data_IF_981709227811
#
_entry.id   IF_981709227811
#
_cell.length_a   1.000
_cell.length_b   1.000
_cell.length_c   1.000
_cell.angle_alpha   90.00
_cell.angle_beta   90.00
_cell.angle_gamma   90.00
#
_symmetry.space_group_name_H-M   'P 1'
#
loop_
_entity.id
_entity.type
_entity.pdbx_description
1 polymer ?
#
# COMPACT_ATOMS: atom_id res chain seq x y z
N UNK A 1 -28.00 -41.80 65.62
CA UNK A 1 -26.34 -41.77 64.93
C UNK A 1 -26.41 -40.68 63.83
N UNK A 2 -27.39 -39.72 63.53
CA UNK A 2 -27.10 -39.57 62.26
C UNK A 2 -27.28 -37.66 62.16
N UNK A 3 -27.48 -37.04 62.93
CA UNK A 3 -27.14 -35.41 63.44
C UNK A 3 -25.62 -35.16 62.67
N UNK A 4 -24.49 -35.68 63.42
CA UNK A 4 -23.06 -35.12 63.06
C UNK A 4 -22.72 -35.01 61.92
N UNK A 5 -23.40 -35.96 60.95
CA UNK A 5 -22.71 -36.31 59.35
C UNK A 5 -22.86 -35.30 58.37
N UNK A 6 -24.42 -34.87 58.87
CA UNK A 6 -25.50 -34.06 58.13
C UNK A 6 -24.37 -32.43 58.33
N UNK A 7 -24.08 -32.20 59.75
CA UNK A 7 -23.36 -31.15 59.82
C UNK A 7 -22.23 -30.58 59.44
N UNK A 8 -21.54 -31.71 59.21
CA UNK A 8 -20.26 -32.16 58.66
C UNK A 8 -20.24 -32.11 56.99
N UNK A 9 -21.30 -32.56 56.31
CA UNK A 9 -21.86 -32.41 54.93
C UNK A 9 -21.50 -31.20 54.37
N UNK A 10 -22.85 -30.04 55.25
CA UNK A 10 -23.35 -28.78 55.20
C UNK A 10 -21.70 -27.80 55.63
N UNK A 11 -20.93 -28.21 56.63
CA UNK A 11 -19.53 -27.28 56.66
C UNK A 11 -18.41 -27.34 55.60
N UNK A 12 -18.80 -28.70 54.87
CA UNK A 12 -17.41 -28.83 54.08
C UNK A 12 -18.31 -28.71 52.68
N UNK A 13 -19.77 -28.24 52.37
CA UNK A 13 -20.21 -27.57 50.80
C UNK A 13 -20.19 -26.32 51.56
N UNK A 14 -20.00 -25.79 52.50
CA UNK A 14 -19.75 -24.45 53.26
C UNK A 14 -18.61 -23.90 52.72
N UNK A 15 -17.94 -24.66 52.62
CA UNK A 15 -16.40 -23.93 52.03
C UNK A 15 -15.79 -24.14 50.93
N UNK A 16 -16.07 -25.04 50.09
CA UNK A 16 -15.93 -25.68 48.47
C UNK A 16 -16.50 -24.75 47.48
N UNK A 17 -18.26 -24.48 47.66
CA UNK A 17 -18.60 -23.49 47.03
C UNK A 17 -18.11 -22.49 46.91
N UNK A 18 -17.77 -21.63 48.35
CA UNK A 18 -17.50 -19.97 47.53
C UNK A 18 -15.72 -20.30 46.79
N UNK A 19 -14.95 -21.32 47.26
CA UNK A 19 -13.72 -21.62 46.65
C UNK A 19 -14.10 -21.94 45.12
N UNK A 20 -15.06 -22.25 44.72
CA UNK A 20 -15.17 -22.92 43.25
C UNK A 20 -15.72 -21.51 42.85
N UNK A 21 -16.50 -20.39 43.12
CA UNK A 21 -17.21 -19.37 42.64
C UNK A 21 -16.20 -18.49 42.47
N UNK A 22 -14.54 -18.34 43.18
CA UNK A 22 -13.67 -17.60 43.22
C UNK A 22 -12.44 -18.04 41.92
N UNK A 23 -12.53 -19.19 41.45
CA UNK A 23 -11.98 -20.32 40.58
C UNK A 23 -12.56 -19.77 38.88
N UNK A 24 -14.03 -19.47 39.02
CA UNK A 24 -14.46 -18.90 38.06
C UNK A 24 -14.49 -17.77 37.44
N UNK A 25 -14.05 -16.88 38.45
CA UNK A 25 -13.62 -15.55 37.62
C UNK A 25 -13.10 -14.74 37.78
N UNK A 26 -11.60 -15.94 37.74
CA UNK A 26 -10.59 -15.51 36.99
C UNK A 26 -10.37 -15.89 35.70
N UNK A 27 -11.61 -16.04 34.57
CA UNK A 27 -11.44 -16.47 33.73
C UNK A 27 -11.75 -15.76 32.03
N UNK A 28 -11.95 -14.40 32.80
CA UNK A 28 -12.78 -12.86 31.97
C UNK A 28 -11.97 -12.09 32.27
N UNK A 29 -10.66 -11.89 31.44
CA UNK A 29 -10.10 -10.40 31.15
C UNK A 29 -8.39 -10.59 30.98
N UNK A 30 -8.15 -11.35 30.15
CA UNK A 30 -6.61 -11.08 29.09
C UNK A 30 -7.29 -10.15 28.29
N UNK A 31 -6.81 -9.09 28.36
CA UNK A 31 -6.91 -7.99 27.90
C UNK A 31 -6.04 -7.68 26.50
N UNK A 32 -7.22 -7.32 25.72
CA UNK A 32 -7.06 -7.28 24.09
C UNK A 32 -5.59 -6.20 24.46
N UNK A 33 -4.63 -6.26 24.36
CA UNK A 33 -3.35 -5.57 24.18
C UNK A 33 -3.29 -5.08 22.90
N UNK A 34 -4.00 -4.00 22.67
CA UNK A 34 -4.01 -3.14 21.38
C UNK A 34 -2.30 -2.60 21.49
N UNK A 35 -1.03 -2.81 21.26
CA UNK A 35 0.00 -2.12 20.70
C UNK A 35 -0.25 -1.44 19.49
N UNK A 36 -0.02 -0.39 19.91
CA UNK A 36 0.26 0.61 18.89
C UNK A 36 1.94 0.13 18.20
N UNK A 37 1.51 -0.37 17.06
CA UNK A 37 2.82 -0.74 15.95
C UNK A 37 3.58 0.74 15.41
N UNK A 38 4.69 0.70 15.80
CA UNK A 38 5.58 2.12 15.38
C UNK A 38 5.17 2.37 14.06
N UNK A 39 4.44 3.15 13.04
CA UNK A 39 4.82 3.45 11.77
C UNK A 39 5.55 3.01 10.72
N UNK A 40 7.03 2.87 11.60
CA UNK A 40 8.23 2.57 10.66
C UNK A 40 8.53 1.03 10.85
N UNK A 41 7.29 0.08 11.46
CA UNK A 41 7.58 -1.53 11.13
C UNK A 41 6.62 -1.68 9.84
N UNK A 42 7.53 -2.32 9.12
CA UNK A 42 6.56 -2.62 7.83
C UNK A 42 6.11 -3.84 8.42
N UNK A 43 4.82 -3.92 8.49
CA UNK A 43 3.95 -5.37 9.01
C UNK A 43 3.34 -6.27 7.88
N UNK A 44 4.51 -7.00 7.61
CA UNK A 44 4.02 -8.06 5.81
C UNK A 44 3.49 -8.99 6.64
N UNK A 45 2.20 -8.79 6.40
CA UNK A 45 1.53 -10.50 7.49
C UNK A 45 1.42 -11.66 5.99
N UNK A 46 1.36 -10.95 5.18
CA UNK A 46 1.00 -12.26 3.74
C UNK A 46 2.24 -11.71 2.72
N UNK A 47 2.55 -12.89 2.57
CA UNK A 47 3.82 -13.07 1.69
C UNK A 47 3.42 -13.12 0.37
N UNK A 48 2.93 -12.19 0.04
CA UNK A 48 1.79 -11.62 -1.71
C UNK A 48 2.53 -10.13 -1.54
N UNK A 49 2.31 -9.96 -2.75
CA UNK A 49 3.18 -8.58 -3.28
C UNK A 49 2.06 -7.45 -2.75
N UNK A 50 2.89 -6.09 -2.49
CA UNK A 50 1.89 -5.20 -1.66
C UNK A 50 2.68 -3.86 -1.94
N UNK A 51 2.16 -2.53 -1.32
CA UNK A 51 2.58 -1.20 -1.50
C UNK A 51 3.79 -1.32 -1.04
N UNK A 52 4.31 -2.02 -0.20
CA UNK A 52 5.85 -1.45 0.52
C UNK A 52 7.22 -2.43 -0.70
N UNK A 53 6.79 -3.47 -1.15
CA UNK A 53 7.11 -3.87 -2.19
C UNK A 53 7.43 -3.02 -4.00
N UNK A 54 6.54 -2.86 -3.67
CA UNK A 54 5.85 -1.90 -4.54
C UNK A 54 6.73 -0.29 -4.99
N UNK A 55 7.23 0.24 -3.79
CA UNK A 55 7.57 1.20 -3.71
C UNK A 55 9.08 0.90 -3.66
N UNK A 56 9.75 -0.11 -3.03
CA UNK A 56 11.07 -0.58 -2.71
C UNK A 56 11.71 -1.25 -4.05
N UNK A 57 10.68 -1.40 -5.33
CA UNK A 57 11.09 -1.63 -6.42
C UNK A 57 11.25 -0.51 -7.19
N UNK A 58 10.33 0.03 -7.12
CA UNK A 58 10.44 1.07 -7.89
C UNK A 58 11.42 2.33 -7.59
N UNK A 59 11.64 2.42 -5.93
CA UNK A 59 12.88 3.11 -6.10
C UNK A 59 14.38 2.66 -6.31
N UNK A 60 14.41 1.02 -6.62
CA UNK A 60 15.53 0.15 -6.70
C UNK A 60 15.85 1.09 -8.32
N UNK A 61 14.76 0.26 -8.84
CA UNK A 61 14.48 0.96 -10.32
C UNK A 61 15.65 2.15 -11.28
N UNK A 62 14.21 2.87 -10.35
CA UNK A 62 14.74 4.81 -10.85
C UNK A 62 16.68 5.12 -10.13
N UNK A 63 16.83 4.62 -8.89
CA UNK A 63 18.64 4.60 -8.73
C UNK A 63 19.13 4.27 -9.75
N UNK A 64 18.97 2.68 -10.17
CA UNK A 64 19.39 2.30 -11.23
C UNK A 64 19.64 3.03 -13.12
N UNK A 65 18.29 3.47 -12.82
CA UNK A 65 18.18 3.99 -14.15
C UNK A 65 19.04 5.67 -14.56
N UNK A 66 18.77 5.74 -13.17
CA UNK A 66 19.11 7.41 -13.39
C UNK A 66 20.54 7.47 -13.20
N UNK A 67 21.24 6.69 -12.78
CA UNK A 67 22.94 6.36 -12.41
C UNK A 67 23.43 5.51 -14.24
N UNK A 68 22.59 5.07 -14.43
CA UNK A 68 23.06 4.94 -15.97
C UNK A 68 23.65 6.47 -16.61
N UNK A 69 24.77 5.71 -17.59
CA UNK A 69 25.74 6.98 -18.71
C UNK A 69 24.57 7.91 -19.26
N UNK A 70 23.75 6.67 -19.93
CA UNK A 70 22.78 7.62 -20.95
C UNK A 70 22.26 9.02 -20.44
N UNK A 71 22.19 9.24 -19.42
CA UNK A 71 21.74 10.55 -18.61
C UNK A 71 22.65 11.72 -18.86
N UNK A 72 23.63 11.22 -18.58
CA UNK A 72 24.92 12.20 -18.62
C UNK A 72 25.33 12.62 -20.16
N UNK A 73 25.31 11.38 -21.00
CA UNK A 73 25.77 11.22 -22.71
C UNK A 73 24.41 12.48 -23.21
N UNK A 74 23.27 12.27 -22.80
CA UNK A 74 21.75 13.07 -23.28
C UNK A 74 21.83 14.46 -22.89
N UNK A 75 22.56 14.61 -21.48
CA UNK A 75 22.86 15.95 -20.96
C UNK A 75 23.49 16.78 -21.72
N UNK A 76 24.92 15.69 -22.01
CA UNK A 76 25.97 16.57 -22.45
C UNK A 76 25.77 17.01 -23.82
N UNK A 77 25.27 15.93 -24.98
CA UNK A 77 24.97 16.03 -26.41
C UNK A 77 23.22 17.35 -26.63
N UNK A 78 22.53 17.67 -25.55
CA UNK A 78 21.53 18.59 -25.76
C UNK A 78 20.84 19.50 -25.06
N UNK A 79 22.25 19.39 -23.65
CA UNK A 79 22.14 20.65 -23.18
C UNK A 79 20.94 20.76 -22.27
N UNK A 80 19.97 19.79 -22.23
CA UNK A 80 18.74 20.18 -21.46
C UNK A 80 18.23 18.80 -20.73
N UNK A 81 17.46 18.44 -19.62
CA UNK A 81 16.77 17.67 -18.86
C UNK A 81 16.04 16.47 -19.66
N UNK A 82 16.42 15.48 -19.76
CA UNK A 82 15.45 14.37 -20.55
C UNK A 82 14.20 14.72 -19.88
N UNK A 83 13.47 13.91 -20.92
CA UNK A 83 11.75 14.27 -21.12
C UNK A 83 11.07 12.55 -21.25
N UNK A 84 11.00 11.95 -19.94
CA UNK A 84 10.62 10.44 -19.93
C UNK A 84 9.41 10.33 -19.60
N UNK A 85 9.10 9.32 -20.58
CA UNK A 85 7.56 8.83 -20.21
C UNK A 85 7.42 7.14 -19.93
N UNK A 86 6.28 7.27 -19.00
CA UNK A 86 6.51 5.75 -18.20
C UNK A 86 5.32 5.00 -19.55
N UNK A 87 5.72 3.91 -20.29
CA UNK A 87 5.46 3.04 -20.44
C UNK A 87 4.07 2.28 -20.07
N UNK A 88 2.92 1.83 -20.91
CA UNK A 88 1.99 0.48 -20.12
C UNK A 88 2.84 -0.43 -19.66
N UNK A 89 2.71 -0.80 -18.18
CA UNK A 89 3.35 -1.91 -17.91
C UNK A 89 2.18 -2.67 -17.17
N UNK A 90 2.69 -4.26 -17.72
CA UNK A 90 1.80 -5.33 -18.32
C UNK A 90 2.18 -6.22 -17.10
N UNK A 91 1.42 -6.73 -15.89
CA UNK A 91 1.85 -7.69 -15.17
C UNK A 91 1.86 -9.19 -15.87
N UNK A 92 2.26 -10.13 -15.82
CA UNK A 92 2.78 -10.89 -16.23
C UNK A 92 3.57 -12.20 -15.40
N UNK A 93 3.18 -11.74 -14.11
CA UNK A 93 2.81 -13.20 -12.77
C UNK A 93 1.84 -13.68 -12.57
N UNK A 94 1.62 -14.71 -12.29
CA UNK A 94 0.55 -15.37 -11.92
C UNK A 94 -0.21 -15.10 -10.45
N UNK A 95 0.50 -13.90 -10.04
CA UNK A 95 0.07 -12.55 -8.72
C UNK A 95 -0.65 -11.87 -9.36
N UNK A 96 -2.02 -11.32 -8.50
CA UNK A 96 -2.62 -9.98 -8.98
C UNK A 96 -1.88 -8.99 -7.91
N UNK A 97 -0.94 -8.45 -8.80
CA UNK A 97 0.05 -7.19 -9.02
C UNK A 97 -1.08 -6.06 -9.16
N UNK A 98 -1.28 -4.83 -8.64
CA UNK A 98 -1.63 -4.01 -8.86
C UNK A 98 -0.73 -3.22 -9.54
N UNK A 99 -0.82 -2.86 -10.59
CA UNK A 99 -0.23 -2.43 -11.85
C UNK A 99 -0.16 -0.87 -11.94
N UNK A 100 -1.24 -0.23 -11.18
CA UNK A 100 -1.77 1.24 -11.20
C UNK A 100 -1.10 1.42 -9.56
N UNK A 101 -0.92 1.21 -8.99
CA UNK A 101 0.03 1.54 -7.39
C UNK A 101 1.30 1.69 -7.97
N UNK A 102 1.83 1.00 -8.87
CA UNK A 102 3.09 0.62 -9.06
C UNK A 102 3.71 1.88 -9.93
N UNK A 103 2.79 2.31 -10.66
CA UNK A 103 3.28 3.01 -12.10
C UNK A 103 2.94 4.64 -11.24
N UNK A 104 1.96 4.60 -10.17
CA UNK A 104 2.20 5.77 -9.56
C UNK A 104 3.14 5.98 -8.45
N UNK A 105 3.91 4.81 -7.94
CA UNK A 105 5.06 4.72 -6.88
C UNK A 105 5.91 4.94 -7.81
N UNK A 106 6.42 4.53 -9.24
CA UNK A 106 7.67 4.86 -10.17
C UNK A 106 7.27 6.54 -10.81
N UNK A 107 6.13 6.76 -10.52
CA UNK A 107 5.59 8.66 -10.99
C UNK A 107 6.53 9.40 -10.07
N UNK A 108 5.98 9.28 -8.39
CA UNK A 108 6.70 9.32 -7.18
C UNK A 108 8.09 9.34 -6.97
N UNK A 109 8.68 8.29 -7.63
CA UNK A 109 10.48 7.84 -7.28
C UNK A 109 11.08 9.32 -8.74
N UNK A 110 10.36 9.31 -9.76
CA UNK A 110 11.07 9.74 -10.69
C UNK A 110 10.67 11.68 -10.19
N UNK A 111 9.93 11.93 -9.18
CA UNK A 111 9.27 13.36 -9.13
C UNK A 111 10.60 13.86 -8.18
N UNK A 112 10.64 13.08 -7.30
CA UNK A 112 11.52 12.93 -5.86
C UNK A 112 13.17 13.21 -6.71
N UNK A 113 13.31 12.37 -7.82
CA UNK A 113 14.90 12.49 -7.98
C UNK A 113 15.37 13.53 -8.64
N UNK A 114 14.24 14.49 -9.05
CA UNK A 114 14.77 15.97 -9.83
C UNK A 114 15.51 15.58 -11.06
N UNK A 115 15.73 14.79 -11.78
CA UNK A 115 17.29 14.48 -12.34
C UNK A 115 16.74 13.97 -14.22
N UNK A 116 15.13 13.58 -14.02
CA UNK A 116 14.44 13.71 -15.29
C UNK A 116 13.07 14.42 -15.32
N UNK A 117 12.44 15.02 -16.04
CA UNK A 117 11.12 15.64 -16.64
C UNK A 117 10.38 14.06 -16.87
N UNK A 118 8.98 14.05 -16.09
CA UNK A 118 8.59 12.97 -16.53
C UNK A 118 7.24 13.52 -16.99
N UNK A 119 6.29 12.87 -18.06
CA UNK A 119 5.09 12.69 -18.99
C UNK A 119 4.43 12.10 -18.21
N UNK A 120 3.18 12.37 -17.42
CA UNK A 120 1.94 11.32 -17.05
C UNK A 120 1.82 10.31 -18.06
N UNK A 121 1.66 9.42 -17.08
CA UNK A 121 0.92 7.58 -17.80
C UNK A 121 0.12 8.02 -18.72
N UNK A 122 -0.06 7.31 -19.60
CA UNK A 122 -1.11 7.57 -20.64
C UNK A 122 -2.40 7.63 -20.34
N UNK A 123 -2.88 6.92 -19.36
CA UNK A 123 -4.20 6.71 -18.24
C UNK A 123 -4.51 7.81 -18.09
N UNK A 124 -3.89 8.58 -17.63
CA UNK A 124 -3.80 10.15 -16.57
C UNK A 124 -4.04 11.20 -17.68
N UNK A 125 -3.86 11.35 -18.99
CA UNK A 125 -4.13 11.63 -20.04
C UNK A 125 -5.47 11.65 -20.96
N UNK A 126 -5.83 10.04 -20.99
CA UNK A 126 -6.87 9.65 -21.38
C UNK A 126 -8.33 11.03 -21.12
N UNK A 127 -8.38 11.34 -20.54
CA UNK A 127 -9.66 12.47 -19.81
C UNK A 127 -9.05 13.72 -20.86
N UNK A 128 -7.74 13.94 -20.76
CA UNK A 128 -7.20 15.57 -21.58
C UNK A 128 -7.59 14.96 -23.35
N UNK A 129 -6.95 14.02 -23.65
CA UNK A 129 -7.26 13.14 -24.69
C UNK A 129 -9.01 13.68 -25.25
N UNK A 130 -9.98 13.18 -24.85
CA UNK A 130 -11.45 12.86 -24.37
C UNK A 130 -11.50 14.35 -24.45
N UNK A 131 -11.45 15.06 -23.55
CA UNK A 131 -12.01 16.83 -23.21
C UNK A 131 -11.48 17.32 -25.20
N UNK A 132 -10.11 17.15 -25.51
CA UNK A 132 -9.71 17.61 -26.77
C UNK A 132 -10.40 17.22 -28.13
N UNK A 133 -10.96 16.07 -28.27
CA UNK A 133 -11.86 15.60 -29.03
C UNK A 133 -13.12 16.13 -28.69
N UNK A 134 -13.60 16.20 -27.63
CA UNK A 134 -14.69 16.65 -27.69
C UNK A 134 -14.96 18.52 -28.31
N UNK A 135 -14.13 19.23 -27.84
CA UNK A 135 -13.70 20.08 -27.71
C UNK A 135 -13.80 20.30 -29.76
N UNK A 136 -13.15 19.38 -30.32
CA UNK A 136 -12.79 19.24 -31.24
C UNK A 136 -14.11 19.16 -32.37
N UNK A 137 -14.84 18.07 -31.98
CA UNK A 137 -16.35 18.32 -32.48
C UNK A 137 -17.21 18.87 -32.24
N UNK A 138 -16.89 20.22 -31.38
CA UNK A 138 -17.85 21.57 -30.90
C UNK A 138 -17.23 22.47 -31.24
N UNK A 139 -16.29 22.59 -31.54
CA UNK A 139 -15.32 23.79 -32.10
C UNK A 139 -16.45 24.82 -33.84
N UNK A 140 -15.98 25.64 -33.75
CA UNK A 140 -16.57 26.14 -35.20
C UNK A 140 -15.08 25.44 -36.42
N UNK A 141 -15.50 25.13 -37.61
CA UNK A 141 -14.51 24.96 -38.88
C UNK A 141 -13.54 26.23 -38.63
N UNK A 142 -13.63 27.68 -38.30
CA UNK A 142 -13.11 28.24 -38.63
C UNK A 142 -11.53 28.15 -37.49
N UNK A 143 -12.39 27.96 -36.41
CA UNK A 143 -11.29 27.53 -35.21
C UNK A 143 -10.85 26.74 -34.83
N UNK A 144 -11.33 25.49 -35.24
CA UNK A 144 -10.45 24.07 -35.17
C UNK A 144 -9.02 23.67 -35.49
N UNK A 145 -8.15 23.42 -34.70
CA UNK A 145 -6.86 22.91 -35.16
C UNK A 145 -6.84 21.95 -35.81
N UNK A 146 -6.23 22.02 -37.17
CA UNK A 146 -6.43 21.07 -38.15
C UNK A 146 -5.54 19.42 -37.79
N UNK A 147 -6.08 18.44 -38.50
CA UNK A 147 -5.33 17.36 -37.79
C UNK A 147 -4.07 17.50 -38.70
#
# INVERSE_FOLDING_TARGET
MTLPFIFRLIKSCAVVAPCLCLLLLGGCGKERKVTRVDPGLVTDFSGRWNDTDSKLVAEAMMKEMVNQPWLENFSNQHNRVPTVIVGTILNKSHEHIDVGTFVTDLEREMTNSQRVLFVASQRDRDEIRQERQEQAVHAREDTQKRP
#
